data_IF_901646316935
#
_entry.id   IF_901646316935
#
_cell.length_a   1.000
_cell.length_b   1.000
_cell.length_c   1.000
_cell.angle_alpha   90.00
_cell.angle_beta   90.00
_cell.angle_gamma   90.00
#
_symmetry.space_group_name_H-M   'P 1'
#
loop_
_entity.id
_entity.type
_entity.pdbx_description
1 polymer ?
#
# COMPACT_ATOMS: atom_id res chain seq x y z
N UNK A 1 16.45 15.66 -11.18
CA UNK A 1 17.80 15.54 -11.97
C UNK A 1 16.77 15.70 -13.36
N UNK A 2 16.23 14.81 -13.81
CA UNK A 2 16.14 14.40 -15.82
C UNK A 2 15.24 15.35 -15.87
N UNK A 3 14.16 16.44 -15.74
CA UNK A 3 13.46 17.46 -15.64
C UNK A 3 14.17 18.95 -15.80
N UNK A 4 15.07 18.92 -15.09
CA UNK A 4 16.31 20.69 -15.09
C UNK A 4 15.52 21.40 -14.72
N UNK A 5 13.97 21.29 -13.69
CA UNK A 5 13.15 21.97 -12.71
C UNK A 5 14.35 22.28 -11.75
N UNK A 6 13.96 24.03 -11.75
CA UNK A 6 14.86 24.60 -10.33
C UNK A 6 13.57 24.69 -8.99
N UNK A 7 13.81 24.80 -8.16
CA UNK A 7 12.84 24.67 -6.90
C UNK A 7 12.41 22.78 -6.49
N UNK A 8 12.62 21.90 -6.81
CA UNK A 8 12.14 20.95 -6.42
C UNK A 8 12.63 20.26 -5.00
N UNK A 9 13.90 20.40 -5.06
CA UNK A 9 14.60 20.13 -4.09
C UNK A 9 14.17 20.85 -2.47
N UNK A 10 13.70 22.39 -2.48
CA UNK A 10 13.47 23.11 -1.75
C UNK A 10 11.94 22.55 -1.36
N UNK A 11 11.00 22.00 -2.06
CA UNK A 11 9.88 21.29 -1.98
C UNK A 11 9.78 20.14 -1.39
N UNK A 12 10.64 19.30 -1.98
CA UNK A 12 10.78 18.07 -1.68
C UNK A 12 11.55 17.89 0.10
N UNK A 13 12.31 18.75 0.41
CA UNK A 13 13.14 19.49 1.67
C UNK A 13 12.06 19.69 2.56
N UNK A 14 11.11 20.61 2.36
CA UNK A 14 10.07 21.11 2.99
C UNK A 14 8.70 19.85 3.34
N UNK A 15 8.63 19.23 2.34
CA UNK A 15 7.84 17.93 2.38
C UNK A 15 8.17 16.73 3.32
N UNK A 16 9.54 16.45 3.53
CA UNK A 16 10.31 15.21 3.87
C UNK A 16 10.72 15.92 5.42
N UNK A 17 10.81 17.40 5.84
CA UNK A 17 10.68 17.97 6.81
C UNK A 17 9.15 18.05 7.70
N UNK A 18 8.81 18.12 7.30
CA UNK A 18 6.88 17.83 7.82
C UNK A 18 6.53 16.35 7.89
N UNK A 19 6.78 15.76 7.18
CA UNK A 19 6.40 13.99 7.41
C UNK A 19 7.13 13.70 8.28
N UNK A 20 8.56 14.23 8.60
CA UNK A 20 9.54 13.12 9.78
C UNK A 20 9.28 14.21 11.43
N UNK A 21 8.90 15.11 11.23
CA UNK A 21 9.01 16.36 12.56
C UNK A 21 7.53 16.83 12.93
N UNK A 22 6.58 17.06 12.08
CA UNK A 22 5.38 17.98 11.75
C UNK A 22 4.10 16.82 11.77
N UNK A 23 4.18 15.43 11.25
CA UNK A 23 2.80 14.89 11.42
C UNK A 23 2.27 14.51 12.02
N UNK A 24 1.35 14.18 12.39
CA UNK A 24 1.40 13.45 13.68
C UNK A 24 0.84 12.24 14.04
N UNK A 25 1.53 11.65 15.26
CA UNK A 25 2.14 9.98 15.20
C UNK A 25 1.58 9.96 16.78
N UNK A 26 0.94 8.34 16.92
CA UNK A 26 1.13 8.02 17.84
C UNK A 26 2.43 7.71 18.78
N UNK A 27 2.02 7.29 20.32
CA UNK A 27 3.79 6.78 21.41
C UNK A 27 4.56 5.85 20.18
N UNK A 28 4.14 5.06 19.31
CA UNK A 28 5.35 3.99 18.66
C UNK A 28 5.36 4.51 17.69
N UNK A 29 5.24 6.18 17.48
CA UNK A 29 6.18 6.99 16.00
C UNK A 29 4.58 6.51 14.74
N UNK A 30 3.73 5.61 15.09
CA UNK A 30 2.91 5.46 13.74
C UNK A 30 2.33 6.51 13.19
N UNK A 31 2.28 6.91 12.20
CA UNK A 31 1.05 8.02 11.62
C UNK A 31 -0.60 7.56 11.60
N UNK A 32 -1.05 8.62 12.43
CA UNK A 32 -2.54 8.73 12.47
C UNK A 32 -3.23 9.76 12.71
N UNK A 33 -4.50 10.15 12.10
CA UNK A 33 -5.74 11.16 12.18
C UNK A 33 -6.03 11.20 13.60
N UNK A 34 -5.42 12.59 14.12
CA UNK A 34 -5.57 13.02 15.13
C UNK A 34 -6.83 14.05 15.49
N UNK A 35 -6.56 15.18 14.67
CA UNK A 35 -7.40 16.30 14.76
C UNK A 35 -7.95 16.73 13.16
N UNK A 36 -9.15 16.41 12.90
CA UNK A 36 -9.76 16.43 11.18
C UNK A 36 -10.80 17.17 11.46
N UNK A 37 -11.18 18.11 10.29
CA UNK A 37 -12.45 18.78 9.87
C UNK A 37 -13.40 18.16 10.43
N UNK A 38 -13.74 16.97 9.46
CA UNK A 38 -14.73 15.98 9.76
C UNK A 38 -14.94 15.20 11.03
N UNK A 39 -15.65 15.11 11.92
CA UNK A 39 -15.51 14.40 13.20
C UNK A 39 -14.93 12.40 13.15
N UNK A 40 -15.95 12.03 12.43
CA UNK A 40 -15.85 10.16 11.30
C UNK A 40 -14.01 10.06 11.23
N UNK A 41 -13.34 11.12 10.40
CA UNK A 41 -11.69 10.93 10.79
C UNK A 41 -10.74 11.18 11.53
N UNK A 42 -11.10 11.83 12.72
CA UNK A 42 -10.81 12.37 14.05
C UNK A 42 -10.39 10.83 14.71
N UNK A 43 -9.18 10.92 15.22
CA UNK A 43 -8.76 9.59 16.28
C UNK A 43 -8.97 8.23 15.10
N UNK A 44 -8.39 8.52 14.33
CA UNK A 44 -8.70 7.21 13.30
C UNK A 44 -7.17 6.93 12.46
N UNK A 45 -6.86 5.82 12.04
CA UNK A 45 -6.05 5.34 11.01
C UNK A 45 -6.64 4.29 9.76
N UNK A 46 -6.38 4.85 8.58
CA UNK A 46 -6.61 4.45 7.35
C UNK A 46 -5.54 3.49 6.75
N UNK A 47 -6.10 2.45 6.03
CA UNK A 47 -4.99 1.73 5.34
C UNK A 47 -4.09 2.28 4.31
N UNK A 48 -5.35 3.32 3.44
CA UNK A 48 -4.50 4.19 2.59
C UNK A 48 -3.40 5.26 2.86
N UNK A 49 -3.85 5.60 4.16
CA UNK A 49 -2.35 6.45 4.57
C UNK A 49 -1.14 6.32 4.59
N UNK A 50 -0.70 4.87 4.37
CA UNK A 50 0.58 4.31 4.20
C UNK A 50 1.29 4.55 2.79
N UNK A 51 -0.04 4.75 1.69
CA UNK A 51 0.08 5.81 0.16
C UNK A 51 0.92 7.21 0.48
N UNK A 52 -0.43 7.52 1.29
CA UNK A 52 0.22 9.09 1.22
C UNK A 52 1.70 9.93 1.70
N UNK A 53 2.47 8.50 2.82
CA UNK A 53 3.79 8.85 3.50
C UNK A 53 4.67 8.34 3.10
N UNK A 54 4.76 6.89 2.59
CA UNK A 54 5.80 6.21 2.11
C UNK A 54 6.54 6.06 1.20
N UNK A 55 5.14 6.15 -0.44
CA UNK A 55 6.31 6.34 -1.55
C UNK A 55 7.08 7.55 -1.22
N UNK A 56 6.82 8.77 -0.55
CA UNK A 56 7.55 10.12 -0.97
C UNK A 56 8.56 9.55 0.24
N UNK A 57 8.22 9.12 1.38
CA UNK A 57 9.99 8.71 2.17
C UNK A 57 10.73 8.10 1.51
N UNK A 58 10.06 6.61 1.12
CA UNK A 58 11.03 5.99 0.33
C UNK A 58 12.18 6.65 -1.10
N UNK A 59 11.66 7.77 -1.98
CA UNK A 59 11.64 8.38 -2.74
C UNK A 59 12.82 9.42 -2.37
N UNK A 60 12.43 9.98 -0.68
CA UNK A 60 13.54 11.38 -0.96
C UNK A 60 14.46 10.76 -0.19
N UNK A 61 14.54 9.30 0.79
CA UNK A 61 16.02 8.70 0.91
C UNK A 61 16.70 8.24 -0.03
N UNK A 62 16.03 7.87 -1.09
CA UNK A 62 16.88 7.58 -2.26
C UNK A 62 17.83 8.72 -3.19
N UNK A 63 16.76 10.32 -2.40
CA UNK A 63 17.60 11.22 -2.84
C UNK A 63 18.33 12.04 -2.41
N UNK A 64 17.95 11.51 -0.90
CA UNK A 64 18.79 12.25 0.07
C UNK A 64 20.24 11.17 0.85
N UNK A 65 19.80 9.90 0.76
CA UNK A 65 20.75 9.17 1.42
C UNK A 65 20.73 9.18 2.75
N UNK A 66 20.03 9.89 3.40
CA UNK A 66 19.41 10.12 4.88
C UNK A 66 18.65 9.01 5.11
N UNK A 67 19.11 7.59 6.13
CA UNK A 67 18.67 6.34 6.31
C UNK A 67 17.31 6.82 7.24
N UNK A 68 17.41 7.78 7.88
CA UNK A 68 15.90 8.04 8.83
C UNK A 68 14.66 8.02 8.29
N UNK A 69 14.76 8.09 6.48
CA UNK A 69 13.23 8.25 6.25
C UNK A 69 13.23 6.89 5.85
N UNK A 70 14.09 6.01 5.41
CA UNK A 70 14.04 4.57 4.76
C UNK A 70 13.15 3.65 6.48
N UNK A 71 13.91 3.77 7.57
CA UNK A 71 13.51 3.55 8.91
C UNK A 71 12.14 3.81 9.01
N UNK A 72 11.96 5.15 8.78
CA UNK A 72 10.64 5.84 9.12
C UNK A 72 9.35 5.09 8.42
N UNK A 73 9.67 5.17 6.99
CA UNK A 73 8.58 4.22 6.21
C UNK A 73 8.56 2.48 6.47
N UNK A 74 9.80 1.99 6.59
CA UNK A 74 9.57 0.85 7.16
C UNK A 74 8.79 0.51 8.38
N UNK A 75 8.93 1.41 9.15
CA UNK A 75 8.15 1.17 10.85
C UNK A 75 6.76 1.75 10.79
N UNK A 76 6.36 2.03 9.55
CA UNK A 76 5.01 2.69 9.26
C UNK A 76 4.22 1.30 9.28
N UNK A 77 4.35 -0.07 8.54
CA UNK A 77 4.05 -0.96 8.08
C UNK A 77 3.96 -1.77 9.42
N UNK A 78 4.98 -1.67 9.97
CA UNK A 78 4.59 -2.77 11.66
C UNK A 78 3.75 -2.19 12.80
N UNK A 79 3.77 -0.94 12.55
CA UNK A 79 2.48 -0.08 13.46
C UNK A 79 0.88 -0.08 12.79
N UNK A 80 1.05 -0.39 11.20
CA UNK A 80 -0.29 0.22 10.68
C UNK A 80 -0.67 -2.30 10.82
N UNK A 81 0.26 -2.88 10.40
CA UNK A 81 0.07 -4.28 10.83
C UNK A 81 -0.60 -4.22 11.91
N UNK A 82 0.31 -4.19 12.72
CA UNK A 82 -0.42 -4.39 14.53
C UNK A 82 -1.86 -3.92 14.99
N UNK A 83 -2.35 -2.55 14.15
CA UNK A 83 -3.72 -1.94 14.49
C UNK A 83 -4.70 -2.48 13.16
N UNK A 84 -4.57 -2.81 12.09
CA UNK A 84 -4.93 -2.94 10.83
C UNK A 84 -4.74 -4.97 10.43
N UNK A 85 -4.12 -5.22 10.53
CA UNK A 85 -4.26 -6.49 9.95
C UNK A 85 -4.93 -7.87 10.76
N UNK A 86 -6.07 -8.48 9.54
CA UNK A 86 -6.78 -9.68 10.28
C UNK A 86 -5.85 -11.03 9.79
N UNK A 87 -5.30 -11.44 10.56
CA UNK A 87 -4.21 -12.80 10.72
C UNK A 87 -5.53 -14.40 9.61
N UNK A 88 -6.46 -14.31 9.67
CA UNK A 88 -7.37 -15.22 9.84
C UNK A 88 -7.81 -14.99 8.28
N UNK A 89 -7.72 -13.70 7.82
CA UNK A 89 -7.86 -13.43 6.16
C UNK A 89 -7.00 -13.14 5.69
N UNK A 90 -5.51 -12.63 5.93
CA UNK A 90 -4.45 -12.20 5.55
C UNK A 90 -4.57 -10.51 4.57
N UNK A 91 -5.36 -10.35 4.96
CA UNK A 91 -5.94 -8.59 4.69
C UNK A 91 -6.42 -7.32 5.64
N UNK A 92 -6.13 -6.28 5.16
CA UNK A 92 -6.32 -5.15 6.00
C UNK A 92 -7.76 -4.80 6.01
N UNK A 93 -8.30 -4.36 7.08
CA UNK A 93 -9.56 -3.69 7.03
C UNK A 93 -9.46 -1.57 6.59
N UNK A 94 -10.18 -1.21 6.14
CA UNK A 94 -10.29 0.19 5.42
C UNK A 94 -9.47 0.54 6.84
N UNK A 95 -10.39 0.93 8.27
CA UNK A 95 -10.06 1.58 9.07
C UNK A 95 -9.77 1.50 10.76
N UNK A 96 -9.29 1.51 11.30
CA UNK A 96 -9.10 1.64 12.62
C UNK A 96 -9.53 3.07 13.55
N UNK A 97 -10.17 2.89 14.46
CA UNK A 97 -10.98 3.91 15.05
C UNK A 97 -10.51 3.75 16.59
N UNK A 98 -9.85 4.88 17.01
CA UNK A 98 -8.66 4.78 18.41
C UNK A 98 -10.05 5.12 19.41
N UNK A 99 -11.29 5.84 18.87
CA UNK A 99 -12.33 6.35 20.11
C UNK A 99 -12.66 5.29 20.76
N UNK A 100 -12.93 3.83 19.81
CA UNK A 100 -14.02 2.57 19.96
C UNK A 100 -13.23 1.69 20.18
N UNK A 101 -11.77 1.82 20.46
CA UNK A 101 -10.81 0.55 20.12
C UNK A 101 -11.36 -0.38 19.31
N UNK A 102 -11.36 -0.16 18.11
CA UNK A 102 -12.18 -1.04 17.12
C UNK A 102 -11.41 -0.71 15.56
N UNK A 103 -11.30 -1.92 14.49
CA UNK A 103 -11.24 -1.88 13.17
C UNK A 103 -12.53 -2.53 12.64
N UNK A 104 -12.68 -1.55 11.72
CA UNK A 104 -13.67 -1.60 10.70
C UNK A 104 -13.57 -3.15 10.36
N UNK A 105 -15.06 -3.80 9.71
CA UNK A 105 -14.99 -5.32 9.03
C UNK A 105 -15.11 -5.32 8.05
N UNK A 106 -14.50 -4.02 7.35
CA UNK A 106 -14.60 -4.16 5.59
C UNK A 106 -13.24 -4.00 5.17
N UNK A 107 -12.78 -4.60 4.51
CA UNK A 107 -11.59 -4.57 3.90
C UNK A 107 -11.46 -4.11 2.44
N UNK A 108 -11.55 -2.78 2.06
CA UNK A 108 -11.73 -1.84 0.88
C UNK A 108 -10.69 -2.02 0.06
N UNK A 109 -10.65 -2.80 -1.50
CA UNK A 109 -9.55 -3.02 -2.39
C UNK A 109 -8.68 -2.10 -2.64
N UNK A 110 -9.20 -1.09 -2.87
CA UNK A 110 -7.95 0.19 -2.74
C UNK A 110 -6.85 0.61 -2.04
N UNK A 111 -7.69 0.21 -0.94
CA UNK A 111 -7.18 0.33 0.50
C UNK A 111 -5.96 -0.19 0.47
N UNK A 112 -6.50 -1.69 0.48
CA UNK A 112 -5.46 -2.70 0.70
C UNK A 112 -4.46 -2.97 -0.71
N UNK A 113 -4.65 -2.30 -2.08
CA UNK A 113 -3.77 -1.80 -2.72
C UNK A 113 -3.23 -1.33 -2.78
N UNK A 114 -3.28 0.06 -1.97
CA UNK A 114 -2.16 1.38 -1.24
C UNK A 114 -0.98 0.45 -0.31
N UNK A 115 -1.60 -0.36 0.19
CA UNK A 115 -0.58 -1.27 1.19
C UNK A 115 0.19 -1.72 0.40
N UNK A 116 0.11 -2.41 -0.14
CA UNK A 116 1.00 -3.33 -1.19
C UNK A 116 1.95 -2.64 -2.30
N UNK A 117 1.16 -1.47 -2.69
CA UNK A 117 2.02 -0.43 -3.81
C UNK A 117 2.91 -0.12 -2.96
N UNK A 118 2.91 0.62 -2.00
CA UNK A 118 3.73 1.23 -0.87
C UNK A 118 4.94 0.36 -0.59
N UNK A 119 4.35 -1.01 -0.13
CA UNK A 119 5.29 -1.64 0.11
C UNK A 119 6.19 -2.14 -0.75
N UNK A 120 5.94 -2.67 -1.73
CA UNK A 120 6.97 -2.50 -3.34
C UNK A 120 7.93 -1.73 -3.71
N UNK A 121 6.95 0.01 -3.15
CA UNK A 121 8.52 0.75 -3.80
C UNK A 121 9.03 0.83 -2.63
N UNK A 122 9.03 1.02 -1.03
CA UNK A 122 9.67 1.10 -0.01
C UNK A 122 10.66 -0.03 -0.53
N UNK A 123 10.51 -1.86 -1.12
CA UNK A 123 11.20 -2.67 -0.85
C UNK A 123 12.58 -2.67 -1.95
N UNK A 124 12.26 -1.84 -2.81
CA UNK A 124 13.09 -1.49 -4.25
C UNK A 124 14.52 -0.68 -3.67
N UNK A 125 13.91 0.50 -2.78
CA UNK A 125 15.28 1.11 -2.37
C UNK A 125 15.72 0.75 -0.80
N UNK A 126 14.72 0.04 -0.24
CA UNK A 126 15.74 -0.14 1.21
C UNK A 126 16.31 -1.60 0.96
N UNK A 127 17.50 -0.99 1.57
CA UNK A 127 18.89 -1.48 1.54
C UNK A 127 18.67 -3.51 2.28
N UNK A 128 19.83 -4.41 1.31
CA UNK A 128 19.34 -5.65 1.18
C UNK A 128 19.32 -6.30 3.06
N UNK A 129 20.52 -5.30 3.33
CA UNK A 129 20.85 -5.73 4.92
C UNK A 129 20.31 -4.82 5.93
N UNK A 130 18.81 -4.20 5.44
CA UNK A 130 17.96 -3.28 6.41
C UNK A 130 17.43 -4.18 7.20
N UNK A 131 17.74 -4.17 8.79
CA UNK A 131 17.04 -4.70 9.88
C UNK A 131 15.91 -5.50 10.10
N UNK A 132 14.90 -4.66 9.02
CA UNK A 132 13.09 -5.20 8.83
C UNK A 132 13.08 -5.14 7.32
N UNK A 133 14.28 -5.73 6.58
CA UNK A 133 13.33 -5.68 5.40
C UNK A 133 13.32 -7.00 4.98
N UNK A 134 13.50 -8.34 5.68
CA UNK A 134 12.86 -9.64 5.88
C UNK A 134 11.68 -9.51 6.45
N UNK A 135 11.40 -8.79 7.55
CA UNK A 135 9.86 -8.92 7.99
C UNK A 135 9.10 -8.26 6.93
N UNK A 136 9.24 -7.01 6.53
CA UNK A 136 8.68 -6.38 5.10
C UNK A 136 7.90 -7.81 3.76
N UNK A 137 8.94 -8.35 3.50
CA UNK A 137 8.87 -9.37 2.58
C UNK A 137 8.01 -10.38 3.04
N UNK A 138 8.35 -10.91 4.41
CA UNK A 138 7.31 -11.86 4.81
C UNK A 138 6.07 -11.03 5.22
N UNK A 139 5.97 -10.06 5.38
CA UNK A 139 4.62 -9.58 5.28
C UNK A 139 3.95 -9.12 3.80
N UNK A 140 4.63 -8.89 3.05
CA UNK A 140 4.55 -8.69 1.70
C UNK A 140 3.76 -10.08 1.15
N UNK A 141 4.49 -11.73 1.42
CA UNK A 141 3.80 -12.70 1.16
C UNK A 141 2.61 -12.95 1.67
N UNK A 142 2.32 -12.99 2.95
CA UNK A 142 1.12 -12.66 3.73
C UNK A 142 -0.14 -12.11 3.13
N UNK A 143 0.06 -11.01 2.99
CA UNK A 143 -0.73 -10.06 2.31
C UNK A 143 -1.13 -10.46 0.82
N UNK A 144 -0.01 -10.86 -0.32
CA UNK A 144 -0.15 -11.30 -1.14
C UNK A 144 -0.67 -12.94 -1.41
N UNK A 145 -0.94 -13.42 -0.74
CA UNK A 145 -1.66 -14.85 -0.27
C UNK A 145 -3.11 -14.62 -0.11
N UNK A 146 -3.26 -13.89 0.62
CA UNK A 146 -4.81 -13.22 1.47
C UNK A 146 -5.55 -12.23 -0.40
N UNK A 147 -4.69 -12.03 -0.83
CA UNK A 147 -5.69 -10.83 -2.27
C UNK A 147 -5.61 -12.24 -3.24
N UNK A 148 -4.79 -13.06 -3.03
CA UNK A 148 -4.41 -14.03 -4.49
C UNK A 148 -5.59 -15.09 -4.22
N UNK A 149 -5.90 -15.14 -3.07
CA UNK A 149 -7.36 -15.69 -2.88
C UNK A 149 -8.82 -15.17 -3.25
N UNK A 150 -8.82 -13.86 -2.88
CA UNK A 150 -9.89 -12.81 -3.67
C UNK A 150 -9.93 -12.37 -5.02
N UNK A 151 -9.40 -12.51 -6.04
CA UNK A 151 -9.29 -13.18 -7.37
C UNK A 151 -10.41 -13.71 -7.74
N UNK A 152 -11.38 -12.56 -8.24
CA UNK A 152 -12.44 -13.78 -9.31
C UNK A 152 -12.20 -14.42 -9.68
N UNK A 153 -13.26 -15.08 -10.25
CA UNK A 153 -13.52 -16.05 -11.62
C UNK A 153 -13.19 -15.39 -12.96
N UNK A 154 -13.46 -14.46 -13.23
CA UNK A 154 -13.06 -12.98 -13.72
C UNK A 154 -11.88 -12.45 -13.98
N UNK A 155 -11.43 -12.32 -12.87
CA UNK A 155 -9.95 -12.24 -13.00
C UNK A 155 -9.69 -10.90 -12.03
N UNK A 156 -10.64 -10.32 -11.77
CA UNK A 156 -10.74 -8.46 -11.04
C UNK A 156 -10.78 -8.87 -9.67
N UNK A 157 -10.46 -7.74 -8.61
CA UNK A 157 -10.76 -7.86 -7.47
C UNK A 157 -11.56 -6.67 -7.44
N UNK A 158 -12.81 -7.00 -5.92
CA UNK A 158 -14.10 -6.55 -5.74
C UNK A 158 -13.82 -5.03 -4.70
N UNK A 159 -14.38 -4.34 -5.12
CA UNK A 159 -14.54 -2.77 -4.38
C UNK A 159 -14.12 -3.14 -2.59
N UNK A 160 -14.92 -4.22 -2.16
CA UNK A 160 -14.62 -4.77 -0.89
C UNK A 160 -14.19 -6.27 -0.94
N UNK A 161 -13.39 -6.77 -1.15
CA UNK A 161 -12.56 -7.72 -1.00
C UNK A 161 -12.91 -9.12 -0.62
N UNK A 162 -13.91 -9.25 0.67
CA UNK A 162 -14.43 -10.54 0.80
C UNK A 162 -15.91 -10.51 0.31
N UNK A 163 -16.64 -9.22 -0.39
CA UNK A 163 -17.67 -9.24 -0.57
C UNK A 163 -17.77 -9.32 -1.85
N UNK A 164 -18.15 -10.47 -2.65
CA UNK A 164 -18.57 -10.92 -3.93
C UNK A 164 -19.78 -10.14 -4.83
N UNK A 165 -20.51 -9.59 -3.73
CA UNK A 165 -21.58 -8.85 -4.07
C UNK A 165 -21.27 -7.26 -4.43
N UNK A 166 -20.26 -6.76 -4.28
CA UNK A 166 -19.40 -5.47 -4.11
C UNK A 166 -18.91 -5.32 -5.80
N UNK A 167 -18.90 -4.53 -6.30
CA UNK A 167 -18.58 -4.38 -8.07
C UNK A 167 -17.23 -4.83 -8.28
N UNK A 168 -16.94 -5.55 -9.30
CA UNK A 168 -15.16 -5.27 -10.03
C UNK A 168 -14.33 -4.22 -9.88
N UNK A 169 -13.31 -3.83 -9.50
CA UNK A 169 -12.59 -2.75 -9.13
C UNK A 169 -11.87 -2.84 -10.03
N UNK A 170 -11.48 -1.77 -10.74
CA UNK A 170 -10.08 -1.52 -11.72
C UNK A 170 -9.23 -1.23 -11.09
N UNK A 171 -9.35 -0.38 -9.90
CA UNK A 171 -8.12 0.49 -9.52
C UNK A 171 -7.27 -0.59 -8.57
N UNK A 172 -8.22 -1.23 -7.76
CA UNK A 172 -7.42 -2.13 -6.96
C UNK A 172 -6.75 -3.25 -7.69
N UNK A 173 -7.88 -4.14 -8.69
CA UNK A 173 -6.98 -5.11 -9.69
C UNK A 173 -6.23 -4.80 -10.00
N UNK A 174 -5.50 -3.00 -10.73
CA UNK A 174 -4.37 -2.68 -11.39
C UNK A 174 -3.27 -2.55 -10.26
N UNK A 175 -3.49 -2.41 -9.29
CA UNK A 175 -2.48 -2.20 -7.78
C UNK A 175 -2.18 -3.63 -7.42
N UNK A 176 -2.87 -4.48 -7.44
CA UNK A 176 -2.73 -6.26 -7.39
C UNK A 176 -1.90 -6.26 -7.92
N UNK A 177 -1.86 -6.62 -9.65
CA UNK A 177 -1.28 -6.84 -10.71
C UNK A 177 0.46 -5.81 -10.38
N UNK A 178 -0.18 -4.86 -10.22
CA UNK A 178 1.55 -4.40 -9.81
C UNK A 178 2.47 -4.93 -8.69
N UNK A 179 1.75 -5.20 -7.64
CA UNK A 179 2.48 -5.70 -6.38
C UNK A 179 2.79 -7.30 -6.80
N UNK A 180 2.32 -8.15 -7.40
CA UNK A 180 2.39 -9.40 -7.63
C UNK A 180 3.55 -9.38 -8.88
N UNK A 181 3.25 -8.12 -9.76
CA UNK A 181 4.45 -7.98 -10.86
C UNK A 181 6.21 -7.70 -10.15
N UNK A 182 5.81 -6.81 -9.17
CA UNK A 182 6.97 -6.74 -8.64
C UNK A 182 7.41 -7.58 -7.95
N UNK A 183 7.12 -8.21 -7.05
CA UNK A 183 7.10 -9.01 -6.08
C UNK A 183 7.81 -10.36 -6.80
N UNK A 184 7.19 -10.75 -8.01
CA UNK A 184 7.77 -11.92 -8.88
C UNK A 184 8.94 -11.22 -9.20
N UNK A 185 9.29 -10.35 -10.53
CA UNK A 185 10.61 -9.78 -10.70
C UNK A 185 11.46 -9.28 -9.95
N UNK A 186 11.63 -8.96 -8.55
CA UNK A 186 12.48 -8.83 -7.50
C UNK A 186 12.76 -9.72 -7.23
N UNK A 187 12.20 -11.09 -6.62
CA UNK A 187 12.57 -12.71 -5.83
C UNK A 187 11.92 -12.40 -4.78
N UNK A 188 10.72 -11.39 -4.52
CA UNK A 188 10.35 -11.26 -3.19
C UNK A 188 9.02 -11.97 -2.71
N UNK A 189 8.25 -12.57 -3.88
CA UNK A 189 7.23 -13.48 -4.04
C UNK A 189 7.73 -15.42 -3.96
N UNK A 190 6.56 -15.87 -2.93
CA UNK A 190 7.58 -17.62 -2.65
C UNK A 190 6.42 -17.99 -4.10
N UNK A 191 7.03 -19.24 -4.65
CA UNK A 191 5.94 -19.82 -5.61
C UNK A 191 5.41 -18.20 -6.82
N UNK A 192 6.46 -18.07 -7.55
CA UNK A 192 6.09 -17.08 -8.43
C UNK A 192 5.33 -17.09 -9.77
N UNK A 193 4.80 -18.71 -10.08
CA UNK A 193 3.88 -19.18 -10.77
C UNK A 193 2.82 -19.00 -10.80
N UNK A 194 2.28 -18.88 -9.45
CA UNK A 194 0.80 -18.78 -9.39
C UNK A 194 0.51 -17.26 -9.47
N UNK A 195 1.69 -15.94 -9.07
CA UNK A 195 0.86 -14.48 -8.99
C UNK A 195 1.34 -14.21 -10.58
N UNK A 196 1.98 -14.51 -10.91
CA UNK A 196 2.31 -14.66 -12.82
C UNK A 196 0.62 -14.93 -13.36
N UNK A 197 0.42 -16.10 -12.82
CA UNK A 197 -0.89 -16.62 -13.66
C UNK A 197 -2.34 -15.38 -12.96
N UNK A 198 -2.17 -14.82 -11.95
CA UNK A 198 -3.20 -14.04 -11.30
C UNK A 198 -2.70 -12.37 -12.25
N UNK A 199 -1.62 -12.15 -12.39
CA UNK A 199 -1.33 -11.33 -13.25
C UNK A 199 -1.54 -11.39 -14.42
N UNK A 200 -1.74 -12.12 -15.01
CA UNK A 200 -1.99 -12.39 -16.66
C UNK A 200 -3.59 -12.19 -16.53
N UNK A 201 -4.37 -12.68 -15.68
CA UNK A 201 -5.87 -13.07 -15.81
C UNK A 201 -6.43 -11.82 -15.38
N UNK A 202 -5.73 -11.00 -14.53
CA UNK A 202 -6.50 -9.21 -14.08
C UNK A 202 -5.81 -8.35 -15.00
N UNK A 203 -4.99 -9.24 -16.21
CA UNK A 203 -4.91 -7.58 -17.30
C UNK A 203 -5.35 -8.15 -18.03
N UNK A 204 -6.14 -9.05 -18.09
CA UNK A 204 -6.85 -9.41 -19.60
C UNK A 204 -8.32 -9.25 -19.07
N UNK A 205 -8.86 -9.69 -17.78
CA UNK A 205 -9.91 -8.67 -17.68
C UNK A 205 -10.15 -7.22 -17.55
N UNK A 206 -8.81 -6.91 -16.74
CA UNK A 206 -9.31 -4.89 -17.08
C UNK A 206 -9.07 -4.50 -18.06
N UNK A 207 -8.12 -5.21 -19.36
CA UNK A 207 -7.91 -4.77 -20.56
C UNK A 207 -9.61 -5.21 -21.79
N UNK A 208 -10.21 -6.10 -20.92
CA UNK A 208 -11.69 -6.15 -21.92
C UNK A 208 -12.44 -5.45 -21.33
N UNK A 209 -12.31 -5.39 -19.77
CA UNK A 209 -13.79 -4.62 -19.22
C UNK A 209 -13.76 -3.29 -18.93
N UNK A 210 -12.54 -2.85 -18.49
CA UNK A 210 -12.14 -1.07 -17.55
C UNK A 210 -11.55 -0.60 -18.67
N UNK A 211 -10.61 -0.72 -19.69
CA UNK A 211 -10.37 0.05 -21.02
C UNK A 211 -11.10 0.26 -21.82
N UNK A 212 -11.53 1.02 -22.41
CA UNK A 212 -11.92 1.71 -24.01
C UNK A 212 -10.82 1.56 -25.02
N UNK A 213 -10.89 1.78 -26.59
CA UNK A 213 -9.99 1.84 -27.15
C UNK A 213 -9.18 3.51 -27.43
N UNK A 214 -9.86 4.18 -26.46
CA UNK A 214 -9.28 5.48 -26.52
C UNK A 214 -8.48 5.56 -25.29
N UNK A 215 -8.42 4.75 -24.37
CA UNK A 215 -7.16 4.12 -23.30
C UNK A 215 -7.67 4.87 -22.19
N UNK A 216 -9.23 5.34 -21.89
CA UNK A 216 -9.60 5.66 -20.75
C UNK A 216 -10.21 4.24 -19.66
N UNK A 217 -10.06 4.44 -18.49
CA UNK A 217 -10.15 3.38 -17.49
C UNK A 217 -11.36 3.48 -16.86
N UNK A 218 -12.45 3.24 -17.13
CA UNK A 218 -13.67 2.66 -15.99
C UNK A 218 -13.72 1.62 -14.94
N UNK A 219 -14.45 1.57 -13.90
CA UNK A 219 -15.09 0.99 -13.01
C UNK A 219 -13.94 1.31 -11.28
#
# INVERSE_FOLDING_TARGET
KYLGLTGVKEVADYVGDYIFNHQTRLEDGTFFRKDQLHSFHNMTMWADDLYMSVPFLSRYYKFTGDQKYADDAANQFFGFKKRLYMPEQQIMPHVYDFKYDTKTGVPWGRGNGWVVFSMTELLEVLPEDHPKRNDLIEFLNTLCEGYLRLQDNDGMWHQVLNDWESYPEASCTSMFIYAFSRGVRFGWLKEPEKYVKACYKGWEALSKTAVDRGGNVYG
#
